data_IF_661264399396
#
_entry.id   IF_661264399396
#
_cell.length_a   1.000
_cell.length_b   1.000
_cell.length_c   1.000
_cell.angle_alpha   90.00
_cell.angle_beta   90.00
_cell.angle_gamma   90.00
#
_symmetry.space_group_name_H-M   'P 1'
#
loop_
_entity.id
_entity.type
_entity.pdbx_description
1 polymer ?
#
# COMPACT_ATOMS: atom_id res chain seq x y z
N UNK A 1 6.90 -8.21 2.86
CA UNK A 1 5.90 -8.19 4.03
C UNK A 1 4.91 -8.59 4.35
N UNK A 2 4.11 -9.27 5.63
CA UNK A 2 3.14 -10.13 6.12
C UNK A 2 1.68 -9.87 5.57
N UNK A 3 1.36 -8.64 5.10
CA UNK A 3 0.24 -8.20 4.39
C UNK A 3 0.43 -8.79 2.97
N UNK A 4 1.55 -8.72 2.58
CA UNK A 4 1.39 -8.90 1.03
C UNK A 4 2.04 -10.62 0.83
N UNK A 5 2.09 -11.34 1.59
CA UNK A 5 2.01 -12.71 2.10
C UNK A 5 0.61 -13.31 2.38
N UNK A 6 -0.04 -12.86 2.86
CA UNK A 6 -1.56 -12.53 3.57
C UNK A 6 -2.23 -12.84 1.91
N UNK A 7 -2.26 -11.47 1.39
CA UNK A 7 -2.75 -11.38 0.02
C UNK A 7 -2.58 -12.46 -1.08
N UNK A 8 -1.55 -12.61 -1.02
CA UNK A 8 -0.76 -13.78 -2.15
C UNK A 8 -1.23 -15.41 -1.60
N UNK A 9 -1.66 -15.52 -0.42
CA UNK A 9 -2.32 -17.05 -0.12
C UNK A 9 -3.88 -16.82 0.14
N UNK A 10 -4.57 -15.88 -0.58
CA UNK A 10 -6.22 -15.73 -0.34
C UNK A 10 -6.93 -15.36 0.67
N UNK A 11 -5.90 -14.69 2.06
CA UNK A 11 -6.75 -14.31 2.80
C UNK A 11 -6.34 -12.97 3.28
N UNK A 12 -7.25 -11.95 4.41
CA UNK A 12 -7.07 -10.50 4.84
C UNK A 12 -5.48 -10.82 5.78
N UNK A 13 -5.02 -9.77 5.83
CA UNK A 13 -4.02 -9.13 6.53
C UNK A 13 -4.91 -9.35 8.47
N UNK A 14 -3.95 -9.94 9.10
CA UNK A 14 -3.88 -9.97 10.13
C UNK A 14 -4.36 -8.05 10.95
N UNK A 15 -4.88 -7.67 11.46
CA UNK A 15 -5.33 -6.44 11.69
C UNK A 15 -4.03 -5.52 12.48
N UNK A 16 -2.83 -6.15 13.30
CA UNK A 16 -1.69 -5.81 13.71
C UNK A 16 -0.93 -5.03 12.43
N UNK A 17 -0.94 -6.35 11.68
CA UNK A 17 0.00 -6.23 10.43
C UNK A 17 -0.44 -5.28 9.36
N UNK A 18 -1.94 -4.76 9.04
CA UNK A 18 -2.56 -4.24 8.41
C UNK A 18 -1.85 -2.75 8.88
N UNK A 19 -2.30 -2.59 10.18
CA UNK A 19 -2.07 -1.55 11.05
C UNK A 19 -0.54 -0.78 10.75
N UNK A 20 0.29 -1.77 11.21
CA UNK A 20 1.67 -1.66 11.13
C UNK A 20 2.29 -1.53 9.98
N UNK A 21 1.68 -1.65 8.76
CA UNK A 21 1.77 -1.53 7.14
C UNK A 21 1.20 0.18 6.54
N UNK A 22 -0.12 0.48 7.24
CA UNK A 22 -0.61 1.99 7.48
C UNK A 22 0.34 2.62 7.37
N UNK A 23 0.47 2.38 9.18
CA UNK A 23 1.54 3.83 9.72
C UNK A 23 3.04 3.51 9.23
N UNK A 24 3.77 2.72 8.42
CA UNK A 24 4.99 2.95 7.86
C UNK A 24 4.51 3.64 6.45
N UNK A 25 3.64 3.49 5.95
CA UNK A 25 2.99 4.12 4.62
C UNK A 25 2.97 5.51 5.04
N UNK A 26 2.09 5.86 5.73
CA UNK A 26 2.08 7.31 5.91
C UNK A 26 3.59 7.66 6.01
N UNK A 27 4.63 7.45 7.28
CA UNK A 27 5.78 8.23 7.35
C UNK A 27 6.28 8.25 6.05
N UNK A 28 6.59 6.82 5.00
CA UNK A 28 6.97 6.93 4.03
C UNK A 28 6.55 7.98 3.15
N UNK A 29 4.90 8.44 2.87
CA UNK A 29 4.83 9.68 2.07
C UNK A 29 4.88 11.05 3.30
N UNK A 30 5.05 11.49 3.86
CA UNK A 30 5.56 12.26 4.99
C UNK A 30 6.88 12.30 4.55
N UNK A 31 7.62 11.73 4.10
CA UNK A 31 9.12 11.73 4.10
C UNK A 31 9.47 12.59 2.70
N UNK A 32 8.48 12.03 1.86
CA UNK A 32 8.62 11.98 0.01
C UNK A 32 9.12 13.71 -0.02
N UNK A 33 9.78 13.44 -1.00
CA UNK A 33 10.39 15.10 -1.46
C UNK A 33 9.28 15.71 -2.67
N UNK A 34 8.99 16.59 -2.54
CA UNK A 34 7.98 17.54 -3.28
C UNK A 34 8.28 17.39 -4.57
N UNK A 35 8.90 16.93 -5.33
CA UNK A 35 9.30 16.26 -6.29
C UNK A 35 8.10 14.86 -6.90
N UNK A 36 8.09 14.44 -5.69
CA UNK A 36 6.79 12.70 -5.75
C UNK A 36 5.84 13.08 -5.61
N UNK A 37 5.26 14.49 -4.98
CA UNK A 37 4.12 14.75 -4.37
C UNK A 37 3.19 13.53 -5.26
N UNK A 38 2.76 13.85 -6.39
CA UNK A 38 2.01 13.05 -7.74
C UNK A 38 2.38 11.77 -7.52
N UNK A 39 3.23 11.09 -7.74
CA UNK A 39 3.39 9.78 -7.51
C UNK A 39 2.98 9.61 -5.70
N UNK A 40 3.28 9.98 -4.89
CA UNK A 40 2.85 9.72 -3.63
C UNK A 40 1.25 9.99 -3.35
N UNK A 41 0.62 10.86 -3.88
CA UNK A 41 -0.55 10.79 -3.59
C UNK A 41 -1.41 9.99 -4.69
N UNK A 42 -1.25 9.56 -5.89
CA UNK A 42 -1.06 8.08 -6.01
C UNK A 42 -1.10 6.88 -5.25
N UNK A 43 -0.12 6.82 -4.58
CA UNK A 43 0.72 5.77 -3.38
C UNK A 43 -0.43 5.73 -2.76
N UNK A 44 -0.71 6.75 -2.06
CA UNK A 44 -2.01 7.37 -1.14
C UNK A 44 -3.26 6.61 -1.26
N UNK A 45 -3.65 7.03 -2.39
CA UNK A 45 -5.13 6.91 -3.08
C UNK A 45 -4.92 4.88 -2.96
N UNK A 46 -4.34 4.61 -3.18
CA UNK A 46 -4.42 3.19 -3.75
C UNK A 46 -4.14 2.62 -2.28
N UNK A 47 -3.71 3.12 -1.27
CA UNK A 47 -3.73 3.20 0.24
C UNK A 47 -5.07 3.01 0.95
N UNK A 48 -5.79 3.98 0.41
CA UNK A 48 -7.18 3.87 0.95
C UNK A 48 -7.77 3.40 0.36
N UNK A 49 -7.78 2.84 -0.86
CA UNK A 49 -8.39 2.03 -1.37
C UNK A 49 -8.34 0.64 -0.84
N UNK A 50 -6.82 -0.12 -0.71
CA UNK A 50 -6.84 -1.46 0.20
C UNK A 50 -7.64 -1.15 1.42
N UNK A 51 -7.28 -0.14 2.45
CA UNK A 51 -7.91 -0.40 3.65
C UNK A 51 -9.59 0.11 3.32
N UNK A 52 -10.38 0.14 2.56
CA UNK A 52 -11.47 0.18 2.42
C UNK A 52 -11.57 -1.06 1.61
N UNK A 53 -10.85 -1.87 0.37
CA UNK A 53 -11.12 -3.41 0.19
C UNK A 53 -11.24 -4.48 1.60
N UNK A 54 -10.09 -3.87 2.95
CA UNK A 54 -9.80 -4.88 3.73
C UNK A 54 -11.10 -5.07 4.87
N UNK A 55 -11.64 -3.59 4.94
CA UNK A 55 -12.70 -3.73 5.95
C UNK A 55 -14.19 -4.28 5.58
N UNK A 56 -14.56 -4.06 3.97
CA UNK A 56 -15.50 -4.57 3.29
C UNK A 56 -15.56 -5.58 2.28
N UNK A 57 -14.58 -6.60 3.05
CA UNK A 57 -14.18 -7.97 2.77
C UNK A 57 -14.05 -8.20 1.02
N UNK A 58 -13.31 -7.37 0.54
CA UNK A 58 -12.97 -7.40 -1.03
C UNK A 58 -12.23 -7.53 -1.29
N UNK A 59 -12.10 -9.09 -1.38
CA UNK A 59 -10.71 -9.74 -1.83
C UNK A 59 -10.01 -9.37 -2.55
N UNK A 60 -11.23 -9.27 -3.67
CA UNK A 60 -10.44 -8.99 -5.38
C UNK A 60 -9.38 -7.35 -5.84
N UNK A 61 -10.46 -6.61 -4.97
CA UNK A 61 -10.03 -5.04 -4.88
C UNK A 61 -8.60 -5.31 -3.74
N UNK A 62 -8.51 -5.78 -2.73
CA UNK A 62 -7.42 -6.14 -2.13
C UNK A 62 -6.25 -6.09 -2.52
N UNK A 63 -6.70 -7.33 -3.22
CA UNK A 63 -5.22 -8.17 -4.34
C UNK A 63 -4.76 -6.86 -5.76
N UNK A 64 -5.73 -6.33 -5.51
CA UNK A 64 -5.25 -5.09 -6.46
C UNK A 64 -4.25 -4.27 -6.29
N UNK A 65 -5.11 -3.95 -5.16
CA UNK A 65 -4.31 -2.26 -4.79
C UNK A 65 -3.00 -2.85 -3.69
N UNK A 66 -2.90 -3.70 -3.46
CA UNK A 66 -1.45 -4.29 -2.72
C UNK A 66 -0.64 -4.74 -3.96
N UNK A 67 -1.14 -4.94 -5.11
CA UNK A 67 0.10 -5.15 -6.29
C UNK A 67 0.20 -3.52 -6.77
N UNK A 68 -0.58 -2.88 -6.68
CA UNK A 68 0.05 -1.29 -7.60
C UNK A 68 0.63 -0.46 -6.20
N UNK A 69 0.17 -0.64 -4.59
CA UNK A 69 0.82 0.21 -3.75
C UNK A 69 2.71 -0.66 -3.95
N UNK A 70 2.84 -1.84 -4.46
CA UNK A 70 4.11 -2.40 -4.49
C UNK A 70 4.97 -2.00 -5.52
N UNK A 71 4.06 -1.85 -7.03
CA UNK A 71 4.36 -1.42 -8.01
C UNK A 71 4.92 0.20 -7.52
N UNK A 72 3.79 0.97 -7.40
CA UNK A 72 4.31 2.48 -7.26
C UNK A 72 5.70 2.45 -6.50
N UNK A 73 5.63 1.71 -5.10
CA UNK A 73 7.02 2.20 -4.61
C UNK A 73 8.51 1.17 -4.96
N UNK A 74 8.07 0.55 -6.11
CA UNK A 74 9.43 -0.12 -6.69
C UNK A 74 9.63 1.39 -7.71
N UNK A 75 8.33 1.72 -8.33
CA UNK A 75 8.82 2.72 -9.43
C UNK A 75 9.16 4.11 -8.71
N UNK A 76 8.64 4.41 -7.62
CA UNK A 76 9.56 5.42 -6.63
C UNK A 76 10.77 5.34 -5.87
N UNK A 77 11.31 4.02 -6.19
CA UNK A 77 12.70 3.34 -5.54
C UNK A 77 13.34 3.02 -6.77
N UNK A 78 13.11 3.04 -8.21
CA UNK A 78 14.02 3.25 -9.74
C UNK A 78 14.39 4.26 -9.72
N UNK A 79 12.91 5.32 -9.99
CA UNK A 79 13.21 6.47 -10.60
C UNK A 79 14.04 7.75 -9.67
N UNK A 80 14.12 7.41 -8.54
CA UNK A 80 14.93 8.45 -7.93
C UNK A 80 16.19 7.86 -6.72
N UNK A 81 16.71 6.90 -7.27
CA UNK A 81 17.85 6.33 -6.49
C UNK A 81 19.73 6.46 -7.15
#
# INVERSE_FOLDING_TARGET
KEVTKAAENGVFPEKKSLDDFIATSRIFAESAEPEWSEAMAEYMDHLENFIRAVEEQQFEVMLHEIRDLQYRMKACHKEFK
#
